data_IF_558085200723
#
_entry.id   IF_558085200723
#
_cell.length_a   1.000
_cell.length_b   1.000
_cell.length_c   1.000
_cell.angle_alpha   90.00
_cell.angle_beta   90.00
_cell.angle_gamma   90.00
#
_symmetry.space_group_name_H-M   'P 1'
#
loop_
_entity.id
_entity.type
_entity.pdbx_description
1 polymer ?
#
# COMPACT_ATOMS: atom_id res chain seq x y z
N UNK A 1 5.96 13.47 -7.90
CA UNK A 1 6.37 12.92 -7.84
C UNK A 1 6.22 12.88 -7.44
N UNK A 2 5.76 13.05 -7.84
CA UNK A 2 5.94 12.62 -7.75
C UNK A 2 5.98 12.57 -7.21
N UNK A 3 5.52 12.63 -7.19
CA UNK A 3 5.55 13.08 -7.37
C UNK A 3 5.42 12.60 -6.69
N UNK A 4 5.23 13.38 -7.06
CA UNK A 4 4.98 13.00 -7.21
C UNK A 4 4.81 13.58 -6.95
N UNK A 5 4.87 13.81 -7.92
CA UNK A 5 4.53 13.59 -7.73
C UNK A 5 4.74 14.01 -7.46
N UNK A 6 4.50 14.38 -7.88
CA UNK A 6 4.35 14.61 -8.05
C UNK A 6 4.41 14.98 -7.43
N UNK A 7 4.50 15.26 -8.28
CA UNK A 7 4.54 14.98 -8.44
C UNK A 7 4.02 15.39 -8.45
N UNK A 8 4.19 15.53 -8.76
CA UNK A 8 4.16 16.10 -8.41
C UNK A 8 3.50 16.62 -8.56
N UNK A 9 3.58 17.47 -8.56
CA UNK A 9 3.01 17.28 -7.72
C UNK A 9 2.72 18.12 -8.18
N UNK A 10 3.15 18.82 -9.23
CA UNK A 10 2.46 20.12 -8.62
C UNK A 10 1.70 20.00 -7.03
N UNK A 11 0.42 19.85 -7.56
CA UNK A 11 0.29 19.66 -6.10
C UNK A 11 1.16 19.52 -5.23
N UNK A 12 1.51 19.33 -5.62
CA UNK A 12 2.44 19.14 -4.84
C UNK A 12 2.44 19.68 -3.94
N UNK A 13 2.61 19.67 -3.71
CA UNK A 13 3.42 19.80 -3.05
C UNK A 13 2.95 19.63 -1.66
N UNK A 14 1.59 20.07 -1.90
CA UNK A 14 1.04 20.27 -0.90
C UNK A 14 0.81 18.93 -0.23
N UNK A 15 0.40 17.84 -1.28
CA UNK A 15 0.71 16.82 -0.05
C UNK A 15 1.20 16.67 1.04
N UNK A 16 2.00 17.43 0.85
CA UNK A 16 3.86 16.70 1.41
C UNK A 16 4.03 17.91 2.51
N UNK A 17 4.35 19.03 2.29
CA UNK A 17 5.04 20.14 3.26
C UNK A 17 3.98 20.61 4.07
N UNK A 18 2.67 20.73 3.15
CA UNK A 18 2.09 21.75 3.38
C UNK A 18 1.30 21.67 4.73
N UNK A 19 1.03 20.46 4.97
CA UNK A 19 0.49 20.20 6.76
C UNK A 19 1.54 18.81 7.41
N UNK A 20 1.06 18.66 8.50
CA UNK A 20 1.59 17.61 9.07
C UNK A 20 1.62 16.11 8.44
N UNK A 21 2.72 15.80 8.90
CA UNK A 21 3.24 14.57 7.79
C UNK A 21 2.38 13.31 8.40
N UNK A 22 1.87 12.28 8.07
CA UNK A 22 1.24 11.29 8.33
C UNK A 22 2.80 10.50 9.63
N UNK A 23 3.61 10.59 9.23
CA UNK A 23 4.68 9.88 10.43
C UNK A 23 4.55 10.90 11.52
N UNK A 24 4.22 12.11 11.42
CA UNK A 24 4.36 13.28 12.44
C UNK A 24 2.83 12.83 13.32
N UNK A 25 1.89 12.51 12.65
CA UNK A 25 0.37 12.50 13.18
C UNK A 25 0.68 10.96 13.81
N UNK A 26 0.68 9.99 13.28
CA UNK A 26 1.33 8.75 14.04
C UNK A 26 2.11 8.66 15.15
N UNK A 27 3.28 9.35 15.15
CA UNK A 27 4.39 9.31 16.70
C UNK A 27 3.02 10.08 17.61
N UNK A 28 2.50 11.41 17.00
CA UNK A 28 1.41 11.71 17.91
C UNK A 28 0.47 11.15 18.83
N UNK A 29 0.08 9.98 18.16
CA UNK A 29 -1.22 9.16 18.50
C UNK A 29 -0.40 8.45 19.26
N UNK A 30 1.06 7.80 19.26
CA UNK A 30 1.51 6.70 19.60
C UNK A 30 2.09 7.31 21.38
N UNK A 31 2.60 8.63 21.06
CA UNK A 31 2.53 9.59 22.19
C UNK A 31 1.87 9.80 22.99
N UNK A 32 0.60 9.77 22.84
CA UNK A 32 -0.98 9.81 23.22
C UNK A 32 -1.29 9.00 24.11
N UNK A 33 -1.04 7.81 23.34
CA UNK A 33 -1.75 6.36 23.99
C UNK A 33 0.03 5.83 24.15
N UNK A 34 0.07 6.01 25.40
CA UNK A 34 1.14 5.96 25.46
C UNK A 34 1.67 4.09 26.51
N UNK A 35 0.25 4.18 27.42
CA UNK A 35 0.51 3.45 28.33
C UNK A 35 -0.09 1.93 27.78
N UNK A 36 0.00 1.36 26.72
CA UNK A 36 0.07 0.12 26.39
C UNK A 36 0.50 -1.31 26.79
N UNK A 37 1.47 -0.71 27.63
CA UNK A 37 2.17 -1.82 28.24
C UNK A 37 1.77 -2.44 29.67
N UNK A 38 0.15 -2.26 29.95
CA UNK A 38 -0.52 -2.67 31.47
C UNK A 38 -0.99 -3.93 30.83
N UNK A 39 -1.32 -4.60 31.92
CA UNK A 39 -1.84 -5.72 31.79
C UNK A 39 -3.18 -5.54 31.16
N UNK A 40 -4.35 -4.32 31.67
CA UNK A 40 -5.69 -3.40 31.32
C UNK A 40 -5.63 -3.39 30.09
N UNK A 41 -4.02 -2.37 29.61
CA UNK A 41 -3.60 -1.85 28.01
C UNK A 41 -3.82 -3.25 27.33
N UNK A 42 -2.71 -4.27 27.63
CA UNK A 42 -2.71 -5.44 27.11
C UNK A 42 -3.97 -6.40 26.75
N UNK A 43 -4.95 -6.47 27.87
CA UNK A 43 -6.34 -6.98 27.37
C UNK A 43 -7.22 -6.17 26.38
N UNK A 44 -7.05 -4.72 26.81
CA UNK A 44 -7.49 -3.53 26.10
C UNK A 44 -7.06 -3.74 24.30
N UNK A 45 -5.63 -3.94 24.17
CA UNK A 45 -5.05 -4.05 22.84
C UNK A 45 -5.60 -5.64 22.49
N UNK A 46 -5.86 -6.47 22.80
CA UNK A 46 -6.53 -8.03 22.37
C UNK A 46 -7.45 -7.29 21.73
N UNK A 47 -8.25 -6.70 22.63
CA UNK A 47 -9.64 -6.49 22.49
C UNK A 47 -9.77 -5.36 20.91
N UNK A 48 -9.08 -4.44 20.86
CA UNK A 48 -8.91 -3.61 19.87
C UNK A 48 -8.04 -4.25 18.76
N UNK A 49 -7.08 -5.45 19.08
CA UNK A 49 -6.54 -6.19 17.86
C UNK A 49 -7.14 -7.00 17.12
N UNK A 50 -8.79 -7.52 17.62
CA UNK A 50 -9.49 -7.79 17.33
C UNK A 50 -10.29 -7.38 15.84
N UNK A 51 -10.30 -5.91 16.19
CA UNK A 51 -10.77 -5.06 15.23
C UNK A 51 -9.46 -4.26 14.41
N UNK A 52 -8.62 -4.26 15.25
CA UNK A 52 -7.22 -4.01 14.29
C UNK A 52 -7.38 -4.28 13.30
N UNK A 53 -6.41 -4.01 12.49
CA UNK A 53 -6.29 -4.61 10.67
C UNK A 53 -4.96 -4.08 10.47
N UNK A 54 -4.34 -5.14 9.19
CA UNK A 54 -3.33 -4.45 8.95
C UNK A 54 -2.50 -5.44 10.66
N UNK A 55 -2.15 -6.21 10.64
CA UNK A 55 -1.89 -6.96 12.01
C UNK A 55 -1.02 -6.12 12.72
N UNK A 56 -1.25 -5.54 14.10
CA UNK A 56 -0.61 -4.77 15.16
C UNK A 56 -0.99 -3.62 14.50
N UNK A 57 -2.07 -2.87 13.88
CA UNK A 57 -1.98 -1.84 13.43
C UNK A 57 -2.93 -0.80 13.69
N UNK A 58 -3.11 0.50 14.00
CA UNK A 58 -4.15 0.93 14.71
C UNK A 58 -4.81 1.69 12.91
N UNK A 59 -5.79 2.74 13.57
CA UNK A 59 -6.52 3.48 12.66
C UNK A 59 -6.03 4.87 12.32
N UNK A 60 -5.94 4.76 10.99
CA UNK A 60 -5.50 5.87 10.09
C UNK A 60 -6.56 7.35 10.19
N UNK A 61 -5.96 7.85 10.67
CA UNK A 61 -7.17 9.64 10.87
C UNK A 61 -7.30 9.53 9.33
N UNK A 62 -8.11 10.41 9.22
CA UNK A 62 -9.07 10.94 7.53
C UNK A 62 -8.04 11.25 7.27
N UNK A 63 -7.68 11.10 5.97
CA UNK A 63 -7.43 11.96 5.07
C UNK A 63 -5.15 11.70 5.35
N UNK A 64 -4.86 10.71 6.09
CA UNK A 64 -3.34 10.59 6.20
C UNK A 64 -2.80 9.99 4.87
N UNK A 65 -3.60 9.29 4.37
CA UNK A 65 -3.28 8.66 3.33
C UNK A 65 -3.64 8.85 1.96
N UNK A 66 -3.52 9.81 1.15
CA UNK A 66 -4.73 10.41 0.35
C UNK A 66 -4.31 9.27 -0.90
N UNK A 67 -3.41 9.10 -1.29
CA UNK A 67 -2.98 8.01 -2.53
C UNK A 67 -3.71 6.71 -2.42
N UNK A 68 -4.32 6.33 -0.91
CA UNK A 68 -4.80 4.78 -0.62
C UNK A 68 -5.97 4.65 -1.32
N UNK A 69 -6.48 3.63 -2.01
CA UNK A 69 -7.25 2.93 -3.40
C UNK A 69 -7.51 1.48 -2.63
N UNK A 70 -9.05 1.97 -2.09
CA UNK A 70 -9.81 0.64 -2.11
C UNK A 70 -9.95 -0.19 -3.76
N UNK A 71 -9.67 -1.03 -4.01
CA UNK A 71 -9.63 -1.99 -5.40
C UNK A 71 -11.11 -2.90 -4.66
N UNK A 72 -12.35 -2.33 -5.29
CA UNK A 72 -13.36 -3.50 -5.27
C UNK A 72 -13.83 -4.13 -6.07
N UNK A 73 -14.17 -5.49 -5.67
CA UNK A 73 -14.34 -6.74 -7.03
C UNK A 73 -15.66 -7.04 -6.68
N UNK A 74 -16.37 -6.92 -7.75
CA UNK A 74 -17.92 -7.11 -7.74
C UNK A 74 -19.08 -6.03 -6.05
N UNK A 75 -18.25 -5.39 -5.99
CA UNK A 75 -18.64 -4.19 -5.17
C UNK A 75 -18.30 -4.78 -3.70
N UNK A 76 -17.24 -5.32 -3.48
CA UNK A 76 -16.38 -5.60 -2.22
C UNK A 76 -14.94 -5.43 -2.33
N UNK A 77 -14.34 -4.70 -1.14
CA UNK A 77 -13.07 -4.48 -0.92
C UNK A 77 -12.42 -5.74 -1.33
N UNK A 78 -11.10 -5.87 -2.09
CA UNK A 78 -10.49 -7.06 -2.27
C UNK A 78 -9.06 -6.85 -1.88
N UNK A 79 -8.89 -5.59 -2.45
CA UNK A 79 -6.94 -5.24 -2.58
C UNK A 79 -7.04 -4.38 -2.74
N UNK A 80 -5.78 -3.64 -1.91
CA UNK A 80 -5.40 -2.17 -1.68
C UNK A 80 -4.80 -1.60 -3.43
N UNK A 81 -4.36 -0.23 -3.68
CA UNK A 81 -3.77 0.29 -4.76
C UNK A 81 -3.17 1.53 -4.36
N UNK A 82 -1.76 1.97 -5.08
CA UNK A 82 -2.15 3.70 -4.95
C UNK A 82 -1.91 4.36 -5.82
N UNK A 83 -2.82 5.55 -5.75
CA UNK A 83 -3.06 6.47 -6.64
C UNK A 83 -1.17 7.20 -7.28
N UNK A 84 -0.75 7.15 -8.44
CA UNK A 84 0.34 7.28 -8.76
C UNK A 84 0.43 8.54 -9.90
N UNK A 85 -0.65 8.64 -10.07
CA UNK A 85 -1.07 10.38 -11.83
C UNK A 85 -2.53 10.39 -11.54
N UNK A 86 -3.26 11.19 -12.02
CA UNK A 86 -4.62 11.55 -12.07
C UNK A 86 -5.41 9.91 -12.71
N UNK A 87 -5.06 9.59 -13.55
CA UNK A 87 -5.67 8.29 -14.10
C UNK A 87 -4.81 6.68 -14.02
N UNK A 88 -4.15 6.70 -13.59
CA UNK A 88 -3.48 5.49 -12.85
C UNK A 88 -3.18 5.12 -11.26
N UNK A 89 -3.21 3.63 -11.33
CA UNK A 89 -2.69 2.93 -9.87
C UNK A 89 -1.82 2.01 -10.52
N UNK A 90 -1.45 1.53 -9.29
CA UNK A 90 -0.39 0.55 -8.80
C UNK A 90 -0.64 -0.28 -8.06
N UNK A 91 -0.68 -1.57 -8.01
CA UNK A 91 -1.24 -2.70 -7.38
C UNK A 91 -0.22 -3.64 -7.41
N UNK A 92 -0.98 -5.15 -6.93
CA UNK A 92 -0.12 -6.36 -7.31
C UNK A 92 -0.92 -7.16 -8.14
N UNK A 93 -0.09 -7.69 -8.81
CA UNK A 93 -0.43 -8.71 -10.23
C UNK A 93 -1.29 -9.63 -9.45
N UNK A 94 -1.45 -10.54 -8.77
CA UNK A 94 -1.93 -11.20 -8.31
C UNK A 94 -3.48 -11.00 -7.45
N UNK A 95 -3.90 -9.53 -7.31
CA UNK A 95 -5.32 -8.96 -6.87
C UNK A 95 -5.76 -8.99 -8.49
N UNK A 96 -5.06 -9.18 -9.91
CA UNK A 96 -6.23 -9.28 -10.94
C UNK A 96 -5.97 -10.33 -11.79
N UNK A 97 -4.63 -11.36 -11.39
CA UNK A 97 -4.55 -12.19 -12.38
C UNK A 97 -5.76 -13.26 -12.37
N UNK A 98 -6.50 -13.38 -13.87
CA UNK A 98 -7.46 -14.29 -13.80
C UNK A 98 -8.43 -13.35 -13.94
N UNK A 99 -8.51 -11.63 -13.72
CA UNK A 99 -9.77 -11.34 -13.49
C UNK A 99 -9.77 -9.83 -14.09
N UNK A 100 -8.28 -9.60 -15.30
CA UNK A 100 -7.85 -8.51 -15.93
C UNK A 100 -8.97 -8.33 -16.62
N UNK A 101 -9.59 -9.25 -17.26
CA UNK A 101 -10.08 -9.51 -18.40
C UNK A 101 -11.57 -9.01 -18.49
N UNK A 102 -12.16 -9.01 -16.87
CA UNK A 102 -13.47 -8.17 -16.41
C UNK A 102 -13.70 -7.41 -16.05
N UNK A 103 -13.24 -6.37 -17.25
CA UNK A 103 -13.59 -4.76 -16.22
C UNK A 103 -14.41 -4.20 -15.50
N UNK A 104 -15.75 -4.78 -16.03
CA UNK A 104 -16.56 -4.13 -15.99
C UNK A 104 -16.87 -4.57 -14.17
N UNK A 105 -16.19 -5.79 -13.71
CA UNK A 105 -16.52 -5.79 -12.42
C UNK A 105 -15.24 -4.69 -10.88
N UNK A 106 -14.45 -4.34 -11.71
CA UNK A 106 -13.35 -3.52 -10.61
C UNK A 106 -14.25 -2.34 -10.54
N UNK A 107 -13.75 -1.59 -9.47
CA UNK A 107 -13.78 0.01 -9.24
C UNK A 107 -12.89 0.44 -8.50
N UNK A 108 -12.31 1.35 -8.57
CA UNK A 108 -11.42 1.97 -7.24
C UNK A 108 -12.02 2.90 -6.70
N UNK A 109 -12.36 2.99 -5.48
CA UNK A 109 -12.47 3.62 -4.50
C UNK A 109 -11.47 4.79 -3.87
N UNK A 110 -11.66 6.14 -4.31
CA UNK A 110 -10.12 6.70 -3.87
C UNK A 110 -11.23 8.17 -2.54
N UNK A 111 -10.24 8.32 -1.77
CA UNK A 111 -10.56 9.69 -1.09
C UNK A 111 -11.29 8.42 0.67
N UNK A 112 -11.25 7.26 0.11
CA UNK A 112 -12.31 6.16 1.46
C UNK A 112 -11.41 6.43 2.73
N UNK A 113 -12.24 6.38 3.72
CA UNK A 113 -11.41 6.34 5.20
C UNK A 113 -12.24 5.14 5.60
N UNK A 114 -13.60 4.65 5.47
CA UNK A 114 -14.41 3.74 6.45
C UNK A 114 -14.94 3.05 5.07
N UNK A 115 -15.13 2.07 4.76
CA UNK A 115 -15.84 0.95 4.06
C UNK A 115 -16.97 1.27 3.89
N UNK A 116 -17.48 1.77 5.47
CA UNK A 116 -19.24 1.33 5.49
C UNK A 116 -19.81 3.41 5.05
N UNK A 117 -18.70 4.22 4.45
CA UNK A 117 -18.80 5.47 3.94
C UNK A 117 -18.58 5.99 2.74
N UNK A 118 -18.71 4.71 1.91
CA UNK A 118 -18.20 4.97 0.43
C UNK A 118 -19.34 6.26 0.11
N UNK A 119 -20.14 6.86 0.43
CA UNK A 119 -21.16 7.71 -0.56
C UNK A 119 -20.63 9.19 0.77
N UNK A 120 -19.61 9.47 1.20
CA UNK A 120 -19.42 10.68 1.85
C UNK A 120 -18.65 11.28 0.57
N UNK A 121 -19.06 12.27 0.68
CA UNK A 121 -18.90 13.92 -0.15
C UNK A 121 -17.42 13.49 -1.05
N UNK A 122 -16.54 13.65 -0.01
CA UNK A 122 -14.71 13.63 -0.36
C UNK A 122 -14.25 11.95 -1.46
N UNK A 123 -15.39 11.12 -1.74
CA UNK A 123 -15.11 9.71 -2.20
C UNK A 123 -15.57 10.01 -3.27
N UNK A 124 -14.23 9.43 -4.01
CA UNK A 124 -14.34 9.48 -5.38
C UNK A 124 -14.53 8.04 -6.10
N UNK A 125 -14.98 7.37 -7.00
CA UNK A 125 -15.39 5.99 -7.35
C UNK A 125 -14.97 6.15 -9.00
N UNK A 126 -13.88 5.23 -9.11
CA UNK A 126 -13.68 5.44 -10.60
C UNK A 126 -14.35 3.79 -11.58
N UNK A 127 -14.84 4.13 -12.59
CA UNK A 127 -14.27 2.20 -13.65
C UNK A 127 -12.93 2.33 -14.04
N UNK A 128 -12.91 1.43 -14.07
CA UNK A 128 -11.33 0.53 -15.03
C UNK A 128 -11.47 0.37 -16.18
N UNK A 129 -10.64 1.15 -17.00
CA UNK A 129 -10.74 0.90 -18.26
C UNK A 129 -9.66 0.03 -19.01
N UNK A 130 -8.46 -0.19 -18.20
CA UNK A 130 -7.14 -1.08 -18.63
C UNK A 130 -6.53 -1.92 -17.15
N UNK A 131 -6.37 -2.94 -17.16
CA UNK A 131 -5.62 -3.38 -16.69
C UNK A 131 -4.10 -3.99 -17.08
N UNK A 132 -3.21 -3.93 -16.58
CA UNK A 132 -1.69 -4.16 -17.55
C UNK A 132 -0.81 -5.30 -16.08
N UNK A 133 -0.92 -5.98 -16.41
CA UNK A 133 0.09 -6.93 -15.58
C UNK A 133 1.19 -7.08 -16.35
N UNK A 134 2.75 -6.77 -15.58
CA UNK A 134 3.79 -7.21 -15.68
C UNK A 134 4.15 -8.04 -16.01
N UNK A 135 4.68 -8.36 -17.42
CA UNK A 135 4.85 -9.83 -18.07
C UNK A 135 5.80 -10.76 -17.85
N UNK A 136 6.28 -10.27 -16.46
CA UNK A 136 7.46 -11.04 -15.76
C UNK A 136 6.55 -11.49 -14.86
N UNK A 137 5.64 -11.33 -14.26
CA UNK A 137 4.68 -11.99 -12.94
C UNK A 137 4.81 -13.40 -13.32
N UNK A 138 5.52 -14.05 -12.36
CA UNK A 138 5.28 -15.45 -12.23
C UNK A 138 4.53 -15.81 -10.87
N UNK A 139 3.31 -16.25 -11.12
CA UNK A 139 2.77 -16.59 -9.77
C UNK A 139 3.41 -17.48 -8.93
N UNK A 140 4.00 -18.54 -9.04
CA UNK A 140 4.70 -19.48 -8.79
C UNK A 140 5.92 -18.70 -7.69
N UNK A 141 6.69 -18.08 -8.34
CA UNK A 141 7.83 -17.50 -7.97
C UNK A 141 7.59 -16.34 -7.33
N UNK A 142 6.44 -15.37 -7.35
CA UNK A 142 6.25 -14.42 -7.01
C UNK A 142 6.97 -12.87 -7.40
N UNK A 143 7.42 -13.64 -8.76
CA UNK A 143 8.84 -12.26 -9.51
C UNK A 143 7.58 -11.47 -9.73
N UNK A 144 8.02 -10.22 -9.95
CA UNK A 144 7.03 -9.44 -10.58
C UNK A 144 5.82 -9.16 -10.43
N UNK A 145 5.28 -9.40 -8.70
CA UNK A 145 4.25 -8.89 -8.39
C UNK A 145 3.59 -7.52 -8.70
N UNK A 146 2.84 -7.10 -9.68
CA UNK A 146 2.96 -5.74 -9.89
C UNK A 146 2.30 -5.63 -11.48
N UNK A 147 1.17 -4.69 -10.88
CA UNK A 147 0.13 -4.28 -12.72
C UNK A 147 -0.06 -3.17 -12.07
N UNK A 148 -0.57 -1.76 -13.28
CA UNK A 148 -1.33 -1.01 -13.35
C UNK A 148 -2.55 -1.10 -14.38
N UNK A 149 -3.19 -0.43 -13.40
CA UNK A 149 -4.44 -0.19 -13.80
C UNK A 149 -5.00 1.51 -14.23
N UNK A 150 -5.59 1.89 -15.20
CA UNK A 150 -5.53 2.71 -15.73
C UNK A 150 -7.58 2.94 -15.20
N UNK A 151 -8.12 4.50 -14.84
CA UNK A 151 -8.91 4.74 -14.74
C UNK A 151 -9.40 5.28 -15.75
N UNK A 152 -11.39 4.67 -15.88
CA UNK A 152 -11.84 5.59 -17.34
C UNK A 152 -11.76 6.71 -17.38
N UNK A 153 -12.03 7.48 -16.06
CA UNK A 153 -11.91 9.03 -15.93
C UNK A 153 -10.97 9.51 -14.86
N UNK A 154 -10.56 10.54 -15.16
CA UNK A 154 -9.13 10.83 -14.53
C UNK A 154 -10.07 11.47 -13.29
N UNK A 155 -9.17 11.10 -11.52
CA UNK A 155 -9.80 11.73 -10.15
C UNK A 155 -9.18 13.14 -10.43
N UNK A 156 -10.25 14.00 -9.42
CA UNK A 156 -9.88 15.25 -9.63
C UNK A 156 -8.91 15.13 -8.24
N UNK A 157 -7.48 15.73 -7.93
CA UNK A 157 -7.07 16.27 -7.02
C UNK A 157 -7.37 16.82 -5.57
N UNK A 158 -7.77 16.67 -4.56
CA UNK A 158 -8.17 17.34 -3.60
C UNK A 158 -7.52 17.12 -2.49
N UNK A 159 -7.73 17.49 -0.71
CA UNK A 159 -6.52 16.91 0.43
C UNK A 159 -6.89 15.68 0.52
N UNK A 160 -7.96 15.03 -0.36
CA UNK A 160 -8.29 13.41 0.49
C UNK A 160 -8.01 12.90 -1.07
N UNK A 161 -7.50 13.30 -1.97
CA UNK A 161 -7.28 11.96 -3.03
C UNK A 161 -6.18 12.80 -3.79
N UNK A 162 -4.72 12.22 -3.55
CA UNK A 162 -3.61 12.79 -3.99
C UNK A 162 -2.91 11.37 -4.46
N UNK A 163 -1.93 11.95 -5.40
CA UNK A 163 -1.05 10.92 -5.78
C UNK A 163 0.34 10.75 -4.98
N UNK A 164 0.94 9.39 -4.87
CA UNK A 164 1.94 9.30 -4.00
C UNK A 164 3.41 9.42 -5.17
N UNK A 165 4.79 9.79 -4.46
CA UNK A 165 5.27 9.71 -5.18
C UNK A 165 6.04 8.31 -5.32
N UNK A 166 6.91 8.33 -6.56
CA UNK A 166 7.55 6.63 -6.57
C UNK A 166 9.36 6.84 -6.47
N UNK A 167 9.20 6.01 -6.30
CA UNK A 167 10.95 5.41 -5.45
C UNK A 167 11.74 5.44 -6.47
N UNK A 168 12.89 5.94 -7.14
CA UNK A 168 13.44 5.69 -8.08
C UNK A 168 14.24 4.97 -8.52
N UNK A 169 15.37 4.86 -9.57
CA UNK A 169 15.35 3.42 -9.88
C UNK A 169 17.25 3.35 -9.25
N UNK A 170 17.56 4.51 -8.63
CA UNK A 170 18.36 4.52 -7.98
C UNK A 170 18.70 4.76 -6.65
N UNK A 171 17.40 5.02 -5.93
CA UNK A 171 17.14 5.35 -4.55
C UNK A 171 17.10 4.14 -3.55
N UNK A 172 17.64 4.05 -2.52
CA UNK A 172 17.91 2.91 -2.00
C UNK A 172 17.67 3.05 -0.69
N UNK A 173 17.34 2.27 -0.09
CA UNK A 173 16.90 2.77 1.64
C UNK A 173 17.34 1.28 2.25
N UNK A 174 17.92 1.92 3.45
CA UNK A 174 18.83 0.88 4.28
C UNK A 174 17.72 0.14 5.32
N UNK A 175 18.35 -1.14 5.41
CA UNK A 175 17.69 -2.46 6.25
C UNK A 175 17.77 -1.77 7.36
N UNK A 176 16.30 -1.81 8.71
CA UNK A 176 16.03 -0.95 9.19
C UNK A 176 15.56 0.46 9.45
N UNK A 177 15.25 1.04 8.38
CA UNK A 177 14.22 1.61 8.07
C UNK A 177 13.13 1.76 8.08
N UNK A 178 12.87 2.90 8.91
CA UNK A 178 11.00 2.61 9.19
C UNK A 178 10.53 2.93 8.48
N UNK A 179 9.07 2.16 8.05
CA UNK A 179 8.30 2.73 7.19
C UNK A 179 6.93 2.42 7.19
N UNK A 180 6.17 2.57 6.44
CA UNK A 180 4.54 2.71 6.95
C UNK A 180 3.57 1.70 5.56
N UNK A 181 3.21 0.99 6.86
CA UNK A 181 1.73 0.24 5.36
C UNK A 181 0.72 0.43 5.92
N UNK A 182 -0.10 0.57 4.80
CA UNK A 182 -1.90 0.88 4.70
C UNK A 182 -2.56 0.04 4.07
N UNK A 183 -3.86 -0.19 4.94
CA UNK A 183 -4.83 -0.70 4.04
C UNK A 183 -6.18 -1.39 5.28
N UNK A 184 -6.78 -1.95 4.46
CA UNK A 184 -8.09 -2.80 4.96
C UNK A 184 -8.06 -4.54 5.01
N UNK A 185 -6.82 -4.93 4.93
CA UNK A 185 -6.46 -6.14 5.10
C UNK A 185 -6.91 -6.72 6.37
N UNK A 186 -7.09 -7.77 6.96
CA UNK A 186 -7.46 -8.50 8.35
C UNK A 186 -6.64 -8.28 8.99
N UNK A 187 -7.31 -8.36 10.47
CA UNK A 187 -6.48 -7.54 11.47
C UNK A 187 -5.27 -9.26 12.29
N UNK A 188 -5.48 -10.23 11.54
CA UNK A 188 -4.63 -11.42 12.17
C UNK A 188 -4.97 -12.29 10.65
N UNK A 189 -4.49 -13.46 10.83
CA UNK A 189 -4.47 -14.91 9.71
C UNK A 189 -5.83 -15.52 9.97
N UNK A 190 -7.08 -15.29 9.23
CA UNK A 190 -7.95 -15.73 9.47
C UNK A 190 -8.97 -14.75 10.07
N UNK A 191 -8.48 -13.69 9.80
CA UNK A 191 -9.32 -12.67 11.07
C UNK A 191 -10.34 -11.59 10.18
N UNK A 192 -11.08 -10.60 11.03
CA UNK A 192 -11.80 -9.75 10.19
C UNK A 192 -11.26 -8.56 9.45
N UNK A 193 -11.87 -7.98 8.59
CA UNK A 193 -11.81 -7.06 7.60
C UNK A 193 -11.94 -5.78 8.02
N UNK A 194 -11.52 -4.56 8.28
CA UNK A 194 -11.79 -3.45 9.07
C UNK A 194 -12.74 -2.62 8.44
N UNK A 195 -13.51 -1.74 9.22
CA UNK A 195 -14.10 -0.95 8.70
C UNK A 195 -13.29 0.49 8.28
N UNK A 196 -12.48 0.88 9.02
CA UNK A 196 -11.68 1.84 9.26
C UNK A 196 -9.80 1.87 8.31
N UNK A 197 -9.55 2.56 7.50
CA UNK A 197 -8.47 2.35 7.32
C UNK A 197 -7.14 2.57 7.94
N UNK A 198 -6.45 1.09 8.10
CA UNK A 198 -5.00 0.89 9.54
C UNK A 198 -4.17 1.12 8.69
N UNK A 199 -3.09 1.28 9.67
CA UNK A 199 -1.64 1.77 9.26
C UNK A 199 -0.58 1.00 10.21
N UNK A 200 0.34 1.33 10.13
CA UNK A 200 1.38 0.74 11.07
C UNK A 200 3.20 0.81 10.28
N UNK A 201 3.83 0.97 11.69
CA UNK A 201 5.04 0.76 10.90
C UNK A 201 5.89 -0.16 11.08
N UNK A 202 6.79 -0.67 10.28
CA UNK A 202 7.46 -1.46 9.88
C UNK A 202 8.93 -1.24 9.37
N UNK A 203 10.09 -2.27 10.07
CA UNK A 203 11.27 -2.07 9.68
C UNK A 203 11.66 -2.60 8.12
N UNK A 204 12.44 -2.10 7.42
CA UNK A 204 12.99 -3.01 6.03
C UNK A 204 14.01 -4.13 7.06
N UNK A 205 13.40 -5.23 5.99
CA UNK A 205 14.96 -6.37 6.11
C UNK A 205 15.54 -6.47 5.45
N UNK A 206 17.24 -6.37 5.76
CA UNK A 206 18.50 -7.02 4.44
C UNK A 206 17.96 -8.21 3.66
N UNK A 207 17.98 -8.18 2.43
CA UNK A 207 17.88 -9.10 1.22
C UNK A 207 18.35 -10.07 1.55
N UNK A 208 19.74 -10.41 1.82
CA UNK A 208 19.93 -11.41 2.44
C UNK A 208 19.45 -12.03 4.16
N UNK A 209 19.02 -11.33 4.71
CA UNK A 209 18.75 -11.79 6.09
C UNK A 209 17.24 -12.39 5.47
N UNK A 210 16.36 -11.74 4.63
CA UNK A 210 15.21 -12.11 4.43
C UNK A 210 15.13 -13.00 3.52
N UNK A 211 16.04 -13.50 2.55
CA UNK A 211 16.02 -14.69 2.03
C UNK A 211 16.20 -15.52 3.02
N UNK A 212 16.72 -15.45 3.96
CA UNK A 212 16.97 -16.49 5.34
C UNK A 212 15.67 -17.26 5.85
N UNK A 213 15.22 -15.74 6.13
CA UNK A 213 14.11 -16.35 6.57
C UNK A 213 12.64 -16.86 6.22
N UNK A 214 13.01 -16.67 5.08
CA UNK A 214 11.67 -16.86 3.63
C UNK A 214 12.45 -18.09 3.16
N UNK A 215 12.95 -19.14 3.01
CA UNK A 215 13.91 -20.33 2.03
C UNK A 215 12.48 -20.96 1.29
N UNK A 216 11.58 -21.08 1.42
CA UNK A 216 10.66 -21.41 0.86
C UNK A 216 10.69 -20.77 -0.50
N UNK A 217 10.64 -19.40 -1.01
CA UNK A 217 11.33 -18.61 -2.02
C UNK A 217 12.47 -18.15 -2.31
N UNK A 218 12.82 -17.61 -3.94
CA UNK A 218 13.44 -17.08 -4.38
C UNK A 218 13.60 -15.85 -4.26
N UNK A 219 14.75 -15.22 -3.50
CA UNK A 219 14.49 -13.41 -3.14
C UNK A 219 15.75 -13.18 -4.24
N UNK A 220 14.77 -12.24 -5.10
CA UNK A 220 15.66 -11.42 -6.06
C UNK A 220 15.35 -9.69 -5.64
N UNK A 221 16.54 -9.50 -6.98
CA UNK A 221 16.64 -7.58 -6.31
C UNK A 221 15.34 -6.65 -6.87
N UNK A 222 14.19 -7.50 -7.64
CA UNK A 222 12.92 -6.69 -7.40
C UNK A 222 11.54 -7.14 -6.17
N UNK A 223 12.39 -7.38 -5.07
CA UNK A 223 11.78 -7.66 -4.24
C UNK A 223 12.69 -6.99 -2.73
N UNK A 224 11.81 -6.89 -1.66
CA UNK A 224 11.93 -5.94 -0.26
C UNK A 224 11.28 -7.09 0.70
N UNK A 225 11.72 -6.66 1.86
CA UNK A 225 10.76 -7.00 2.42
C UNK A 225 10.68 -5.94 4.30
N UNK A 226 9.74 -6.11 4.37
CA UNK A 226 9.94 -5.51 6.18
C UNK A 226 8.92 -6.37 7.07
N UNK A 227 9.53 -6.02 8.39
CA UNK A 227 8.84 -6.62 9.28
C UNK A 227 9.17 -6.33 10.48
N UNK A 228 9.27 -6.97 12.40
CA UNK A 228 9.60 -6.94 12.69
C UNK A 228 10.11 -8.62 13.33
N UNK A 229 11.56 -8.79 13.94
CA UNK A 229 12.03 -10.11 13.68
C UNK A 229 11.13 -11.20 15.47
N UNK A 230 10.14 -10.25 16.34
CA UNK A 230 9.52 -10.94 16.90
C UNK A 230 8.00 -10.99 16.54
N UNK A 231 7.94 -10.24 15.15
CA UNK A 231 6.30 -10.25 14.21
C UNK A 231 5.33 -9.42 15.10
N UNK A 232 4.19 -9.58 14.66
CA UNK A 232 3.22 -9.09 15.74
C UNK A 232 2.73 -7.67 15.25
N UNK A 233 3.43 -7.28 13.97
CA UNK A 233 3.14 -6.32 13.04
C UNK A 233 3.30 -6.50 11.34
N UNK A 234 2.28 -6.67 10.31
CA UNK A 234 2.24 -7.00 9.10
C UNK A 234 0.88 -6.77 8.17
N UNK A 235 1.61 -6.52 6.75
CA UNK A 235 0.30 -6.96 6.15
C UNK A 235 -0.51 -8.14 6.02
N UNK A 236 -1.67 -8.35 5.38
CA UNK A 236 -2.54 -9.70 5.67
C UNK A 236 -3.09 -9.75 4.70
N UNK A 237 -4.55 -10.50 4.51
CA UNK A 237 -5.07 -11.08 3.36
C UNK A 237 -6.10 -9.33 3.23
N UNK A 238 -6.25 -8.63 2.03
CA UNK A 238 -6.98 -7.41 1.91
C UNK A 238 -5.82 -6.51 1.65
N UNK A 239 -5.03 -6.59 2.01
CA UNK A 239 -3.87 -5.59 1.91
C UNK A 239 -2.83 -5.54 0.68
N UNK A 240 -2.91 -7.01 0.10
CA UNK A 240 -2.21 -6.95 -1.03
C UNK A 240 -2.54 -5.94 -2.11
N UNK A 241 -1.25 -5.39 -2.78
CA UNK A 241 -1.42 -4.48 -3.88
C UNK A 241 -1.39 -2.83 -2.96
N UNK A 242 -1.21 -2.52 -2.22
CA UNK A 242 -1.54 -1.95 -1.01
C UNK A 242 0.49 -1.53 -0.88
N UNK A 243 0.43 -0.06 -0.52
CA UNK A 243 1.66 0.41 -0.42
C UNK A 243 2.72 0.27 0.65
N UNK A 244 3.92 0.18 0.76
CA UNK A 244 4.79 0.25 1.61
C UNK A 244 5.63 1.79 1.27
N UNK A 245 5.46 2.11 1.82
CA UNK A 245 5.79 4.07 1.85
C UNK A 245 6.93 4.54 3.11
N UNK A 246 7.81 5.63 2.24
CA UNK A 246 8.96 5.68 3.57
C UNK A 246 8.67 7.43 3.37
N UNK A 247 9.31 8.35 4.45
CA UNK A 247 8.91 9.68 3.95
C UNK A 247 10.57 9.99 3.95
N UNK A 248 10.49 10.63 2.92
CA UNK A 248 11.88 10.73 2.53
C UNK A 248 11.94 12.47 1.92
N UNK A 249 12.92 13.46 2.34
CA UNK A 249 13.36 14.62 2.40
C UNK A 249 11.68 15.16 2.30
N UNK A 250 10.78 14.99 3.62
CA UNK A 250 9.93 15.43 3.61
C UNK A 250 8.38 15.25 2.41
N UNK A 251 9.05 13.98 1.71
CA UNK A 251 8.17 13.65 0.85
C UNK A 251 7.35 12.10 1.00
N UNK A 252 6.36 11.72 0.94
CA UNK A 252 5.93 10.17 1.26
C UNK A 252 6.26 9.58 -0.30
N UNK A 253 7.31 8.46 -0.27
CA UNK A 253 7.62 8.04 -1.23
C UNK A 253 7.09 6.26 -1.56
N UNK A 254 6.50 6.23 -2.42
CA UNK A 254 6.33 4.30 -2.48
C UNK A 254 7.35 3.91 -2.76
N UNK A 255 7.60 2.69 -2.21
CA UNK A 255 8.71 1.81 -2.36
C UNK A 255 8.73 0.23 -2.62
N UNK A 256 7.34 0.30 -1.99
CA UNK A 256 6.97 -1.45 -2.45
C UNK A 256 5.46 -1.57 -2.39
N UNK A 257 4.81 -2.82 -2.76
CA UNK A 257 3.32 -2.89 -3.29
C UNK A 257 2.98 -4.44 -2.34
N UNK A 258 2.74 -4.38 -1.54
CA UNK A 258 2.46 -5.56 -0.84
C UNK A 258 1.87 -6.90 -1.52
N UNK A 259 2.95 -7.83 -1.64
CA UNK A 259 2.88 -8.97 -2.30
C UNK A 259 2.84 -10.31 -1.61
N UNK A 260 3.62 -10.56 -1.17
CA UNK A 260 3.25 -12.31 -0.24
C UNK A 260 3.74 -12.39 1.05
N UNK A 261 3.60 -13.30 2.04
CA UNK A 261 4.64 -13.76 3.13
C UNK A 261 3.63 -15.27 3.33
N UNK A 262 4.49 -15.32 4.73
CA UNK A 262 4.03 -16.78 5.77
C UNK A 262 3.32 -16.39 6.11
N UNK A 263 2.15 -16.64 5.89
CA UNK A 263 0.70 -16.16 7.54
C UNK A 263 1.07 -14.25 7.62
N UNK A 264 0.73 -14.07 8.60
CA UNK A 264 0.20 -12.48 8.78
C UNK A 264 0.94 -12.08 10.16
N UNK A 265 2.29 -11.85 10.25
CA UNK A 265 2.85 -11.12 11.37
C UNK A 265 3.44 -12.26 12.15
N UNK A 266 3.66 -13.58 11.90
CA UNK A 266 4.37 -14.70 12.44
C UNK A 266 6.11 -14.32 12.88
N UNK A 267 6.39 -14.63 14.40
CA UNK A 267 7.33 -14.53 14.28
C UNK A 267 8.26 -14.78 12.97
N UNK A 268 9.94 -14.13 12.96
CA UNK A 268 10.67 -14.07 12.00
C UNK A 268 10.13 -14.60 10.69
N UNK A 269 8.85 -13.92 10.17
CA UNK A 269 8.38 -14.57 8.55
C UNK A 269 8.19 -12.98 8.09
N UNK A 270 8.73 -12.11 7.51
CA UNK A 270 8.46 -10.66 7.21
C UNK A 270 7.71 -11.22 5.82
N UNK A 271 6.72 -9.91 6.26
CA UNK A 271 6.19 -9.28 4.94
C UNK A 271 7.01 -9.00 3.45
N UNK A 272 6.86 -9.92 2.34
CA UNK A 272 7.56 -9.40 1.19
C UNK A 272 6.67 -8.30 0.09
N UNK A 273 6.91 -7.68 0.05
CA UNK A 273 7.00 -6.81 -1.04
C UNK A 273 7.65 -6.87 -2.91
N UNK A 274 6.71 -6.04 -4.05
CA UNK A 274 7.44 -6.09 -4.84
C UNK A 274 8.17 -4.61 -4.69
N UNK A 275 9.30 -4.47 -5.33
CA UNK A 275 10.44 -2.82 -5.17
C UNK A 275 9.93 -2.39 -6.07
N UNK A 276 9.49 -1.11 -5.81
CA UNK A 276 9.00 0.00 -6.94
C UNK A 276 10.18 0.24 -7.50
N UNK A 277 11.12 0.31 -6.91
CA UNK A 277 12.34 0.97 -7.59
C UNK A 277 13.28 0.14 -8.80
N UNK A 278 12.48 -0.93 -9.05
CA UNK A 278 12.97 -2.05 -9.93
C UNK A 278 12.21 -2.04 -11.30
N UNK A 279 10.78 -1.35 -10.91
CA UNK A 279 9.67 -1.57 -12.12
C UNK A 279 9.80 0.15 -12.70
N UNK A 280 10.74 0.78 -12.60
CA UNK A 280 10.37 2.28 -12.98
C UNK A 280 10.49 2.89 -14.14
N UNK A 281 10.95 1.90 -14.88
CA UNK A 281 10.81 1.97 -16.47
C UNK A 281 9.96 0.99 -16.66
N UNK A 282 9.45 0.38 -16.30
CA UNK A 282 8.20 -0.61 -16.84
C UNK A 282 7.09 0.47 -16.44
N UNK A 283 7.21 1.32 -15.48
CA UNK A 283 5.46 2.30 -15.61
C UNK A 283 5.97 3.34 -16.16
N UNK A 284 6.86 3.46 -16.46
CA UNK A 284 7.08 5.01 -17.58
C UNK A 284 6.24 4.65 -19.05
N UNK A 285 7.20 3.16 -19.11
CA UNK A 285 6.93 3.07 -20.56
C UNK A 285 4.77 2.28 -21.10
N UNK A 286 4.34 2.10 -19.57
CA UNK A 286 3.08 1.30 -19.51
C UNK A 286 2.37 2.93 -19.80
N UNK A 287 2.95 3.95 -18.74
CA UNK A 287 1.83 5.12 -19.16
C UNK A 287 1.96 5.67 -20.86
N UNK A 288 3.15 5.40 -21.32
CA UNK A 288 3.56 6.44 -22.32
C UNK A 288 2.90 5.25 -23.38
N UNK A 289 3.27 4.15 -23.60
CA UNK A 289 2.03 2.98 -24.21
C UNK A 289 0.77 3.21 -24.00
N UNK A 290 0.46 3.33 -23.37
CA UNK A 290 -1.28 3.48 -23.23
C UNK A 290 -2.20 4.84 -24.15
N UNK A 291 -0.69 6.03 -23.58
CA UNK A 291 -1.13 7.13 -24.33
C UNK A 291 -1.43 6.91 -25.74
N UNK A 292 0.13 6.79 -26.18
CA UNK A 292 -0.51 5.97 -27.60
C UNK A 292 -1.15 5.73 -28.06
N UNK A 293 -1.89 4.22 -27.84
CA UNK A 293 -3.02 3.33 -28.12
C UNK A 293 -4.08 4.12 -27.82
N UNK A 294 -4.17 5.23 -26.97
CA UNK A 294 -5.50 6.11 -27.04
C UNK A 294 -5.15 7.38 -27.94
N UNK A 295 -4.40 7.51 -28.70
CA UNK A 295 -4.32 8.40 -29.87
C UNK A 295 -4.86 7.63 -31.51
#
# INVERSE_FOLDING_TARGET
>A
MHHHHHHSSGLVPRGSGMKETAAAKFERQHMDSPDLGTDDDDKAMADIGSQARVVGGVNAEKGAWPWMVSLHWRGRHGCGASLIGRDWLLTAAHCVYGKNTHLQYWSAVLGLHAQSSMNSQEVQIRQVDRIIINKNYNRRTKEADIAMMHLQQPVNFTEWVLPVCLASEDQHFPAGRRCFIAGWGRDAEGGSLPDILQEAEVPLVDQDECQRLLPEYTFTSSMLCAGYPEGGVDSCQGDSGGPLMCLEDARWTLIGVTSFGVGCGRPERPGAYARVSAFTSWIAETRRSSFSDLD
#
